data_IF_964529393830
#
_entry.id   IF_964529393830
#
_cell.length_a   1.000
_cell.length_b   1.000
_cell.length_c   1.000
_cell.angle_alpha   90.00
_cell.angle_beta   90.00
_cell.angle_gamma   90.00
#
_symmetry.space_group_name_H-M   'P 1'
#
loop_
_entity.id
_entity.type
_entity.pdbx_description
1 polymer ?
#
# COMPACT_ATOMS: atom_id res chain seq x y z
N UNK A 1 12.94 -1.15 -10.39
CA UNK A 1 11.78 0.15 -9.93
C UNK A 1 12.69 1.09 -9.21
N UNK A 2 12.43 2.78 -9.99
CA UNK A 2 13.52 3.39 -9.26
C UNK A 2 13.16 3.57 -7.81
N UNK A 3 14.57 4.19 -7.05
CA UNK A 3 14.12 4.53 -5.95
C UNK A 3 12.97 6.13 -5.75
N UNK A 4 12.96 6.50 -6.81
CA UNK A 4 12.27 7.74 -7.08
C UNK A 4 10.61 6.95 -6.92
N UNK A 5 10.34 6.05 -7.25
CA UNK A 5 9.00 5.44 -7.61
C UNK A 5 8.51 5.21 -5.61
N UNK A 6 9.33 4.88 -4.82
CA UNK A 6 8.97 5.02 -3.55
C UNK A 6 8.94 5.56 -2.58
N UNK A 7 9.46 6.92 -3.43
CA UNK A 7 9.10 8.56 -2.80
C UNK A 7 7.95 8.83 -2.62
N UNK A 8 6.82 8.67 -3.53
CA UNK A 8 5.75 8.71 -3.65
C UNK A 8 4.95 8.51 -2.03
N UNK A 9 4.76 7.09 -1.66
CA UNK A 9 5.06 6.91 -0.41
C UNK A 9 5.84 7.19 0.97
N UNK A 10 5.69 7.89 1.09
CA UNK A 10 6.69 8.20 2.34
C UNK A 10 6.49 7.44 3.76
N UNK A 11 5.64 6.63 3.80
CA UNK A 11 5.68 5.79 4.71
C UNK A 11 5.13 4.20 4.32
N UNK A 12 6.40 3.95 3.19
CA UNK A 12 6.58 2.66 2.52
C UNK A 12 8.16 1.94 3.13
N UNK A 13 7.77 1.05 4.23
CA UNK A 13 9.19 0.29 4.68
C UNK A 13 9.52 -0.92 3.45
N UNK A 14 10.59 -1.19 3.16
CA UNK A 14 11.33 -2.01 2.15
C UNK A 14 12.03 -3.78 2.72
N UNK A 15 11.71 -4.65 2.40
CA UNK A 15 12.21 -5.83 2.92
C UNK A 15 13.08 -6.67 2.32
N UNK A 16 14.55 -6.99 1.79
CA UNK A 16 15.28 -8.13 1.24
C UNK A 16 14.32 -9.49 1.08
N UNK A 17 14.53 -10.29 -0.10
CA UNK A 17 13.91 -11.11 -0.29
C UNK A 17 14.96 -12.19 0.30
N UNK A 18 14.07 -12.73 1.55
CA UNK A 18 15.18 -13.81 2.34
C UNK A 18 14.59 -15.31 2.35
N UNK A 19 13.74 -15.92 1.20
CA UNK A 19 12.87 -16.94 0.81
C UNK A 19 11.64 -16.89 1.00
N UNK A 20 10.90 -18.68 1.93
CA UNK A 20 9.45 -17.86 1.95
C UNK A 20 9.70 -18.16 3.31
N UNK A 21 9.00 -17.17 3.84
CA UNK A 21 8.96 -16.86 5.42
C UNK A 21 8.37 -18.08 6.31
N UNK A 22 9.43 -18.76 6.92
CA UNK A 22 9.44 -20.03 7.35
C UNK A 22 10.10 -19.85 8.89
N UNK A 23 11.00 -18.57 8.78
CA UNK A 23 11.73 -18.27 10.09
C UNK A 23 10.90 -17.53 11.00
N UNK A 24 11.16 -17.19 12.28
CA UNK A 24 10.29 -16.34 13.15
C UNK A 24 11.33 -15.17 13.09
N UNK A 25 12.32 -15.73 13.07
CA UNK A 25 13.83 -14.49 12.78
C UNK A 25 13.33 -13.72 11.92
N UNK A 26 13.32 -13.93 10.15
CA UNK A 26 12.44 -13.03 9.36
C UNK A 26 11.07 -12.32 9.85
N UNK A 27 10.37 -12.89 10.29
CA UNK A 27 9.22 -11.77 10.76
C UNK A 27 9.53 -10.85 11.96
N UNK A 28 10.64 -10.71 12.79
CA UNK A 28 11.02 -9.58 13.37
C UNK A 28 11.98 -8.81 12.45
N UNK A 29 12.68 -8.94 11.23
CA UNK A 29 13.27 -7.98 10.77
C UNK A 29 12.11 -7.60 9.86
N UNK A 30 10.85 -8.14 9.45
CA UNK A 30 10.11 -7.46 8.66
C UNK A 30 9.07 -6.59 9.55
N UNK A 31 9.08 -6.95 10.67
CA UNK A 31 8.83 -5.90 11.79
C UNK A 31 9.95 -4.76 11.40
N UNK A 32 10.64 -4.78 11.63
CA UNK A 32 11.56 -3.81 12.04
C UNK A 32 11.64 -3.09 10.41
N UNK A 33 11.40 -3.38 9.59
CA UNK A 33 11.31 -3.09 8.05
C UNK A 33 10.36 -2.50 8.32
N UNK A 34 9.21 -2.75 8.46
CA UNK A 34 7.88 -2.02 8.21
C UNK A 34 7.78 -0.75 9.39
N UNK A 35 8.36 -0.59 10.54
CA UNK A 35 8.66 0.34 11.55
C UNK A 35 7.26 0.72 12.29
N UNK A 36 6.67 2.43 11.82
CA UNK A 36 5.82 2.98 11.72
C UNK A 36 5.18 3.32 10.38
N UNK A 37 5.78 2.40 9.07
CA UNK A 37 5.06 2.31 8.09
C UNK A 37 3.74 1.83 8.10
N UNK A 38 2.99 2.04 7.08
CA UNK A 38 1.53 1.35 6.83
C UNK A 38 1.55 0.30 5.86
N UNK A 39 2.92 0.56 4.83
CA UNK A 39 3.14 -0.42 3.68
C UNK A 39 4.41 -0.95 3.92
N UNK A 40 4.75 -2.36 3.45
CA UNK A 40 6.18 -2.83 3.14
C UNK A 40 5.60 -2.96 1.57
N UNK A 41 7.41 -2.70 0.90
CA UNK A 41 7.51 -3.66 -0.09
C UNK A 41 8.21 -5.07 -0.07
N UNK A 42 8.55 -5.73 -0.24
CA UNK A 42 9.19 -7.11 -0.18
C UNK A 42 9.62 -7.12 -1.59
N UNK A 43 10.87 -7.19 -1.67
CA UNK A 43 11.49 -7.70 -2.67
C UNK A 43 11.31 -9.04 -3.38
N UNK A 44 10.79 -9.24 -4.90
CA UNK A 44 10.56 -10.61 -5.18
C UNK A 44 9.19 -11.42 -4.56
N UNK A 45 9.01 -10.64 -3.68
CA UNK A 45 7.80 -11.32 -3.09
C UNK A 45 6.39 -10.85 -2.82
N UNK A 46 6.76 -9.59 -3.12
CA UNK A 46 5.18 -9.13 -2.82
C UNK A 46 4.68 -7.45 -2.06
N UNK A 47 3.90 -7.17 -1.61
CA UNK A 47 3.28 -6.19 -0.67
C UNK A 47 2.68 -6.70 0.39
N UNK A 48 2.92 -6.04 1.57
CA UNK A 48 2.41 -5.92 2.74
C UNK A 48 2.10 -4.61 2.93
N UNK A 49 0.37 -4.52 3.74
CA UNK A 49 -0.21 -3.71 4.34
C UNK A 49 -1.05 -3.46 5.90
N UNK A 50 -0.78 -2.71 6.67
CA UNK A 50 -1.46 -2.78 8.00
C UNK A 50 -2.17 -1.94 7.84
N UNK A 51 -3.42 -2.29 9.14
CA UNK A 51 -4.43 -0.64 9.17
C UNK A 51 -5.03 -1.64 10.61
N UNK A 52 -5.74 -0.72 11.07
CA UNK A 52 -6.45 -0.77 12.29
C UNK A 52 -7.96 -2.26 12.31
N UNK A 53 -8.24 -2.24 10.93
CA UNK A 53 -9.24 -3.16 10.56
C UNK A 53 -8.46 -3.77 9.49
N UNK A 54 -8.99 -4.76 9.52
CA UNK A 54 -9.38 -5.62 7.60
C UNK A 54 -9.18 -4.88 6.54
N UNK A 55 -10.38 -3.92 6.67
CA UNK A 55 -11.19 -2.83 5.71
C UNK A 55 -9.87 -2.04 5.51
N UNK A 56 -9.10 -1.65 6.73
CA UNK A 56 -8.50 -0.66 6.39
C UNK A 56 -7.21 -1.07 5.23
N UNK A 57 -6.42 -2.28 6.20
CA UNK A 57 -5.45 -2.94 5.29
C UNK A 57 -5.73 -2.69 3.99
N UNK A 58 -6.79 -3.52 3.83
CA UNK A 58 -7.55 -4.05 1.94
C UNK A 58 -7.75 -2.51 1.48
N UNK A 59 -8.18 -1.61 1.63
CA UNK A 59 -8.24 -0.39 1.09
C UNK A 59 -6.97 0.44 0.92
N UNK A 60 -5.90 0.55 1.80
CA UNK A 60 -4.46 0.52 1.52
C UNK A 60 -3.74 -0.21 0.41
N UNK A 61 -4.21 -1.65 0.73
CA UNK A 61 -3.75 -2.59 -0.17
C UNK A 61 -3.84 -2.01 -1.32
N UNK A 62 -5.34 -2.23 -2.22
CA UNK A 62 -5.76 -1.35 -3.24
C UNK A 62 -5.33 -0.15 -3.72
N UNK A 63 -4.65 0.86 -3.68
CA UNK A 63 -4.61 2.16 -3.33
C UNK A 63 -3.19 2.13 -3.88
N UNK A 64 -2.40 1.17 -2.67
CA UNK A 64 -0.73 0.82 -3.23
C UNK A 64 -0.47 0.48 -4.70
N UNK A 65 -1.13 -0.88 -4.69
CA UNK A 65 -1.36 -1.39 -5.85
C UNK A 65 -1.52 -0.58 -7.22
N UNK A 66 -2.59 0.21 -7.22
CA UNK A 66 -3.02 0.96 -8.28
C UNK A 66 -2.21 2.14 -8.89
N UNK A 67 -1.78 2.52 -7.41
CA UNK A 67 -0.58 3.68 -8.11
C UNK A 67 0.91 3.12 -8.10
N UNK A 68 1.23 1.95 -7.70
CA UNK A 68 2.11 1.40 -8.84
C UNK A 68 1.92 0.82 -9.86
N UNK A 69 0.81 0.42 -10.23
CA UNK A 69 0.75 -0.01 -11.57
C UNK A 69 0.72 1.55 -12.53
N UNK A 70 0.27 2.56 -12.00
CA UNK A 70 0.04 4.03 -12.74
C UNK A 70 1.78 4.56 -12.62
N UNK A 71 2.34 4.42 -12.00
CA UNK A 71 3.69 4.51 -12.04
C UNK A 71 4.45 3.78 -13.03
N UNK A 72 4.42 2.64 -13.08
CA UNK A 72 4.88 1.92 -13.79
C UNK A 72 4.70 2.05 -15.68
N UNK A 73 3.47 2.59 -15.55
CA UNK A 73 3.25 2.86 -17.03
C UNK A 73 3.07 4.16 -17.47
N UNK A 74 3.75 5.03 -16.35
CA UNK A 74 4.25 6.49 -16.75
C UNK A 74 5.92 6.32 -17.03
N UNK A 75 6.35 5.00 -16.17
CA UNK A 75 8.29 4.75 -16.19
C UNK A 75 8.04 4.37 -18.17
N UNK A 76 7.23 3.67 -18.40
CA UNK A 76 7.27 2.95 -19.30
C UNK A 76 7.16 3.69 -20.72
N UNK A 77 5.98 5.12 -20.45
CA UNK A 77 5.70 5.76 -21.73
C UNK A 77 7.29 6.64 -22.05
N UNK A 78 8.15 6.30 -21.38
CA UNK A 78 9.38 7.43 -21.38
C UNK A 78 9.23 8.90 -21.42
N UNK A 79 8.53 8.98 -20.83
CA UNK A 79 7.86 10.98 -20.38
C UNK A 79 8.86 11.16 -19.31
N UNK A 80 8.96 12.33 -19.12
CA UNK A 80 9.30 12.86 -17.88
C UNK A 80 8.72 12.80 -16.60
N UNK A 81 9.01 12.01 -15.61
CA UNK A 81 8.06 11.95 -14.35
C UNK A 81 8.23 13.23 -13.30
N UNK A 82 6.92 13.97 -13.14
CA UNK A 82 7.21 15.35 -12.45
C UNK A 82 6.98 14.86 -10.84
N UNK A 83 7.92 14.82 -9.99
CA UNK A 83 8.32 14.94 -8.66
C UNK A 83 7.06 15.61 -7.72
N UNK A 84 6.41 14.87 -7.10
CA UNK A 84 5.54 16.00 -5.81
C UNK A 84 6.54 16.04 -4.57
N UNK A 85 6.58 17.66 -4.36
CA UNK A 85 7.45 18.32 -3.37
C UNK A 85 7.16 17.68 -2.38
N UNK A 86 8.41 17.42 -1.26
CA UNK A 86 8.14 16.41 -0.03
C UNK A 86 6.72 16.98 0.74
N UNK A 87 7.38 18.62 0.98
CA UNK A 87 6.54 19.42 1.77
C UNK A 87 4.84 19.14 1.10
N UNK A 88 4.15 18.72 0.43
CA UNK A 88 2.83 18.49 -0.25
C UNK A 88 2.84 17.15 0.16
N UNK A 89 3.63 16.34 -0.12
CA UNK A 89 3.37 14.24 0.54
C UNK A 89 3.19 14.51 1.64
N UNK A 90 3.90 15.04 2.71
CA UNK A 90 3.84 15.51 4.19
C UNK A 90 2.04 16.05 4.30
N UNK A 91 1.96 17.13 3.71
CA UNK A 91 0.67 17.60 3.57
C UNK A 91 -0.65 16.60 3.62
N UNK A 92 -0.30 16.09 2.43
CA UNK A 92 -1.15 15.36 1.94
C UNK A 92 -1.66 14.39 2.90
N UNK A 93 -0.40 13.11 3.48
CA UNK A 93 -0.64 12.44 4.01
C UNK A 93 -1.17 13.04 5.95
N UNK A 94 -0.78 14.21 6.31
CA UNK A 94 -1.57 14.65 7.54
C UNK A 94 -3.29 14.38 7.11
N UNK A 95 -3.42 15.07 5.92
CA UNK A 95 -5.44 15.34 5.55
C UNK A 95 -5.75 13.75 5.48
N UNK A 96 -5.02 13.48 5.05
CA UNK A 96 -5.69 11.73 4.83
C UNK A 96 -5.75 11.00 6.55
N UNK A 97 -4.81 11.84 7.23
CA UNK A 97 -4.80 10.98 8.68
C UNK A 97 -6.10 11.79 9.61
N UNK A 98 -6.71 13.72 9.35
CA UNK A 98 -7.67 13.63 9.43
C UNK A 98 -8.83 13.65 9.25
N UNK A 99 -9.03 12.85 7.84
CA UNK A 99 -10.07 12.50 7.14
C UNK A 99 -10.38 10.47 7.52
N UNK A 100 -9.39 10.40 8.79
CA UNK A 100 -9.50 8.99 8.71
C UNK A 100 -10.47 8.07 10.45
N UNK A 101 -11.45 9.13 10.38
CA UNK A 101 -12.21 8.34 11.38
C UNK A 101 -13.29 7.17 10.50
N UNK A 102 -12.41 6.65 9.66
CA UNK A 102 -13.32 5.81 8.97
C UNK A 102 -12.38 5.17 7.58
N UNK A 103 -11.29 5.17 7.72
CA UNK A 103 -9.87 5.18 6.25
C UNK A 103 -11.09 3.59 5.39
N UNK A 104 -11.96 3.68 4.60
CA UNK A 104 -12.43 2.99 3.64
C UNK A 104 -13.97 2.60 4.22
N UNK A 105 -14.10 3.91 5.16
CA UNK A 105 -15.55 3.61 5.08
C UNK A 105 -16.29 3.91 4.14
N UNK A 106 -16.08 4.39 3.25
CA UNK A 106 -17.42 4.75 1.77
C UNK A 106 -16.65 3.72 1.10
N UNK A 107 -15.88 3.73 0.79
CA UNK A 107 -14.77 2.41 -0.67
C UNK A 107 -15.48 1.18 0.05
N UNK A 108 -15.23 0.57 0.99
CA UNK A 108 -15.84 -1.21 1.75
C UNK A 108 -16.96 -1.62 0.99
N UNK A 109 -18.11 -0.70 1.49
CA UNK A 109 -19.25 -0.71 1.01
C UNK A 109 -19.53 -1.05 -0.21
N UNK A 110 -19.05 -0.27 -1.05
CA UNK A 110 -18.86 -0.46 -2.60
C UNK A 110 -18.15 -1.11 -3.02
N UNK A 111 -17.09 -1.71 -2.55
CA UNK A 111 -16.52 -2.97 -2.74
C UNK A 111 -17.15 -4.19 -2.29
N UNK A 112 -17.89 -4.26 -1.14
CA UNK A 112 -19.41 -5.12 -0.81
C UNK A 112 -20.09 -5.50 -1.70
N UNK A 113 -20.88 -4.22 -2.43
CA UNK A 113 -21.72 -4.28 -3.39
C UNK A 113 -21.10 -4.93 -4.58
N UNK A 114 -20.08 -4.68 -5.10
CA UNK A 114 -19.44 -5.01 -6.27
C UNK A 114 -19.47 -6.41 -5.87
N UNK A 115 -18.58 -6.84 -5.25
CA UNK A 115 -18.48 -8.38 -4.70
C UNK A 115 -19.74 -8.98 -4.68
N UNK A 116 -21.20 -8.49 -4.36
CA UNK A 116 -22.20 -9.15 -4.00
C UNK A 116 -22.89 -9.54 -5.60
N UNK A 117 -22.37 -8.99 -6.49
CA UNK A 117 -23.06 -8.37 -7.81
C UNK A 117 -22.08 -10.22 -8.42
N UNK A 118 -20.59 -10.27 -8.51
CA UNK A 118 -19.94 -10.81 -9.17
C UNK A 118 -19.93 -12.44 -8.36
N UNK A 119 -19.83 -12.51 -7.49
CA UNK A 119 -20.17 -14.00 -6.46
C UNK A 119 -20.19 -13.27 -4.99
N UNK A 120 -21.66 -13.70 -4.71
CA UNK A 120 -21.98 -13.37 -2.90
C UNK A 120 -21.72 -14.55 -2.13
N UNK A 121 -20.74 -15.75 -2.59
CA UNK A 121 -20.24 -17.00 -1.63
C UNK A 121 -19.99 -16.60 -0.82
N UNK A 122 -19.19 -15.43 -0.40
CA UNK A 122 -18.23 -14.98 1.16
C UNK A 122 -18.55 -14.72 1.87
N UNK A 123 -20.39 -14.61 1.58
CA UNK A 123 -21.25 -14.86 2.74
C UNK A 123 -21.85 -15.89 3.20
N UNK A 124 -21.14 -16.89 3.16
CA UNK A 124 -22.11 -18.37 3.43
C UNK A 124 -20.84 -18.65 4.43
#
# INVERSE_FOLDING_TARGET
MSQAAIRFYQRVGYHPYEGITEDFAERDRINAALGQNRALIMHNHGVLTVGKTVREAFVLMKYLLEAANIQLKMEASGGELIEIPPHICKKTAKQYEKHDSGRGSADWPAFLRMLDRIDPSYRS
#
